data_IF_620439649739
#
_entry.id   IF_620439649739
#
_cell.length_a   1.000
_cell.length_b   1.000
_cell.length_c   1.000
_cell.angle_alpha   90.00
_cell.angle_beta   90.00
_cell.angle_gamma   90.00
#
_symmetry.space_group_name_H-M   'P 1'
#
loop_
_entity.id
_entity.type
_entity.pdbx_description
1 polymer ?
#
# COMPACT_ATOMS: atom_id res chain seq x y z
N UNK A 1 -2.73 -31.47 38.05
CA UNK A 1 -1.55 -31.17 37.76
C UNK A 1 -0.48 -30.86 36.84
N UNK A 2 -1.01 -31.85 35.41
CA UNK A 2 -0.84 -31.55 34.24
C UNK A 2 -1.42 -30.20 33.52
N UNK A 3 -3.05 -30.84 33.94
CA UNK A 3 -3.71 -29.70 33.38
C UNK A 3 -3.52 -28.05 33.75
N UNK A 4 -3.11 -27.73 35.44
CA UNK A 4 -2.74 -26.37 35.28
C UNK A 4 -1.71 -26.10 35.01
N UNK A 5 -0.76 -27.13 34.71
CA UNK A 5 1.12 -26.01 34.59
C UNK A 5 0.43 -25.91 32.68
N UNK A 6 -0.08 -26.67 32.18
CA UNK A 6 -0.25 -26.39 30.14
C UNK A 6 -1.38 -25.37 30.43
N UNK A 7 -2.32 -25.30 31.16
CA UNK A 7 -3.51 -23.92 31.26
C UNK A 7 -2.06 -22.72 31.72
N UNK A 8 -1.29 -22.85 32.47
CA UNK A 8 -0.29 -21.45 32.67
C UNK A 8 0.67 -20.96 31.82
N UNK A 9 1.09 -22.53 30.87
CA UNK A 9 1.97 -22.60 29.55
C UNK A 9 1.46 -21.45 28.80
N UNK A 10 0.44 -22.25 28.27
CA UNK A 10 -0.85 -21.17 27.18
C UNK A 10 -1.35 -19.80 27.76
N UNK A 11 -1.28 -19.60 28.94
CA UNK A 11 -1.46 -18.16 29.51
C UNK A 11 -0.19 -17.16 29.41
N UNK A 12 0.97 -17.88 29.59
CA UNK A 12 2.19 -17.21 30.11
C UNK A 12 2.63 -17.29 28.23
N UNK A 13 2.35 -17.66 27.20
CA UNK A 13 2.59 -17.85 25.87
C UNK A 13 1.74 -16.85 25.11
N UNK A 14 0.50 -16.47 25.25
CA UNK A 14 -0.30 -15.53 25.26
C UNK A 14 -0.13 -14.16 25.22
N UNK A 15 0.66 -14.11 26.96
CA UNK A 15 0.85 -13.06 27.69
C UNK A 15 2.44 -12.31 26.77
N UNK A 16 3.24 -13.24 26.46
CA UNK A 16 4.26 -12.89 25.59
C UNK A 16 3.97 -12.46 23.96
N UNK A 17 3.32 -12.51 23.72
CA UNK A 17 2.94 -12.71 22.02
C UNK A 17 1.93 -11.41 22.29
N UNK A 18 0.84 -11.26 23.12
CA UNK A 18 0.29 -9.78 23.82
C UNK A 18 1.44 -8.47 24.28
N UNK A 19 2.34 -9.08 24.69
CA UNK A 19 3.82 -7.81 25.16
C UNK A 19 4.22 -7.89 23.73
N UNK A 20 4.86 -9.00 22.59
CA UNK A 20 5.14 -8.45 21.64
C UNK A 20 4.38 -7.30 20.92
N UNK A 21 3.18 -7.36 20.97
CA UNK A 21 2.27 -6.81 20.15
C UNK A 21 2.29 -5.48 21.08
N UNK A 22 1.82 -5.21 21.71
CA UNK A 22 1.94 -4.37 22.61
C UNK A 22 0.31 -4.10 23.23
N UNK A 23 0.01 -5.02 23.41
CA UNK A 23 -1.50 -5.62 23.76
C UNK A 23 -1.82 -5.50 25.04
N UNK A 24 -0.58 -5.52 26.03
CA UNK A 24 -0.66 -6.02 27.73
C UNK A 24 -0.25 -4.83 28.24
N UNK A 25 -1.19 -4.38 29.37
CA UNK A 25 -2.43 -5.08 30.08
C UNK A 25 -3.95 -4.77 29.16
N UNK A 26 -4.49 -5.79 29.46
CA UNK A 26 -5.77 -5.75 28.92
C UNK A 26 -6.87 -4.82 29.34
N UNK A 27 -6.37 -3.65 29.65
CA UNK A 27 -7.11 -3.30 30.11
C UNK A 27 -7.67 -2.01 29.00
N UNK A 28 -8.81 -2.51 28.16
CA UNK A 28 -9.75 -2.14 27.50
C UNK A 28 -10.19 -1.14 27.38
N UNK A 29 -8.77 0.24 26.72
CA UNK A 29 -9.13 2.01 26.49
C UNK A 29 -9.95 2.10 25.29
N UNK A 30 -10.65 2.60 25.28
CA UNK A 30 -11.83 2.90 23.94
C UNK A 30 -10.23 3.40 23.10
N UNK A 31 -10.15 4.27 23.71
CA UNK A 31 -8.14 4.31 22.99
C UNK A 31 -7.21 3.95 21.72
N UNK A 32 -7.15 2.90 22.23
CA UNK A 32 -6.41 1.53 21.46
C UNK A 32 -7.50 1.03 19.93
N UNK A 33 -8.74 0.70 20.29
CA UNK A 33 -9.63 0.59 19.01
C UNK A 33 -9.64 1.79 18.22
N UNK A 34 -10.00 3.19 18.73
CA UNK A 34 -9.78 4.51 18.02
C UNK A 34 -8.17 4.33 17.26
N UNK A 35 -7.38 3.83 17.93
CA UNK A 35 -5.92 4.17 17.10
C UNK A 35 -6.08 3.02 15.87
N UNK A 36 -6.29 1.67 16.29
CA UNK A 36 -5.92 0.79 15.38
C UNK A 36 -7.01 1.00 13.96
N UNK A 37 -8.33 1.15 14.22
CA UNK A 37 -9.21 2.42 13.20
C UNK A 37 -8.42 3.51 12.35
N UNK A 38 -7.99 4.08 13.12
CA UNK A 38 -7.13 5.67 12.15
C UNK A 38 -6.30 5.02 11.61
N UNK A 39 -5.00 4.12 12.19
CA UNK A 39 -4.16 3.62 11.28
C UNK A 39 -4.58 2.99 10.25
N UNK A 40 -5.85 1.96 10.54
CA UNK A 40 -6.21 1.18 9.03
C UNK A 40 -6.74 2.16 8.09
N UNK A 41 -7.64 3.25 8.37
CA UNK A 41 -8.38 4.24 7.44
C UNK A 41 -6.59 5.13 6.79
N UNK A 42 -5.98 5.32 7.52
CA UNK A 42 -4.70 5.72 7.00
C UNK A 42 -3.94 5.49 5.79
N UNK A 43 -3.90 3.87 6.65
CA UNK A 43 -3.59 2.78 5.01
C UNK A 43 -4.25 2.38 3.79
N UNK A 44 -5.69 2.46 4.02
CA UNK A 44 -6.66 2.10 2.92
C UNK A 44 -6.43 3.74 2.38
N UNK A 45 -6.80 4.84 2.72
CA UNK A 45 -6.75 6.37 1.93
C UNK A 45 -5.09 6.17 0.93
N UNK A 46 -4.61 5.68 1.71
CA UNK A 46 -2.97 5.59 1.19
C UNK A 46 -2.80 4.72 -0.17
N UNK A 47 -3.54 3.56 0.06
CA UNK A 47 -3.67 2.46 -1.09
C UNK A 47 -4.55 2.87 -2.22
N UNK A 48 -5.30 3.44 -1.96
CA UNK A 48 -6.39 3.90 -3.22
C UNK A 48 -5.74 5.21 -3.76
N UNK A 49 -5.19 5.84 -3.06
CA UNK A 49 -4.35 7.15 -3.86
C UNK A 49 -3.26 6.32 -4.72
N UNK A 50 -2.69 5.62 -4.15
CA UNK A 50 -1.93 4.42 -5.34
C UNK A 50 -2.65 3.53 -6.41
N UNK A 51 -3.88 3.00 -6.01
CA UNK A 51 -4.34 2.74 -7.33
C UNK A 51 -4.83 3.85 -8.00
N UNK A 52 -5.10 5.06 -7.65
CA UNK A 52 -5.40 5.68 -8.75
C UNK A 52 -4.54 6.70 -9.43
N UNK A 53 -3.45 6.75 -8.85
CA UNK A 53 -2.49 7.30 -9.55
C UNK A 53 -2.00 6.31 -10.79
N UNK A 54 -1.79 5.13 -10.25
CA UNK A 54 -1.43 4.05 -11.24
C UNK A 54 -2.71 4.07 -12.52
N UNK A 55 -4.04 4.26 -12.26
CA UNK A 55 -4.87 4.37 -13.25
C UNK A 55 -4.96 5.68 -14.44
N UNK A 56 -4.75 6.52 -13.66
CA UNK A 56 -4.63 7.79 -14.11
C UNK A 56 -3.33 8.03 -15.22
N UNK A 57 -2.10 7.14 -14.82
CA UNK A 57 -0.99 7.15 -15.44
C UNK A 57 -0.96 6.41 -16.77
N UNK A 58 -1.89 5.04 -16.54
CA UNK A 58 -2.31 4.08 -17.52
C UNK A 58 -3.32 4.95 -18.51
N UNK A 59 -4.30 5.62 -18.17
CA UNK A 59 -5.18 6.21 -19.01
C UNK A 59 -4.58 7.32 -19.66
N UNK A 60 -3.66 8.34 -19.20
CA UNK A 60 -3.05 9.04 -20.04
C UNK A 60 -2.07 8.65 -21.41
N UNK A 61 -1.35 7.39 -21.03
CA UNK A 61 -0.67 6.47 -22.08
C UNK A 61 -1.59 6.21 -23.06
N UNK A 62 -2.94 5.56 -22.87
CA UNK A 62 -4.01 5.17 -23.50
C UNK A 62 -4.66 5.83 -24.47
N UNK A 63 -5.47 6.92 -23.96
CA UNK A 63 -5.79 8.34 -24.49
C UNK A 63 -4.88 9.04 -25.68
N UNK A 64 -3.72 8.64 -25.71
CA UNK A 64 -2.75 9.19 -26.53
C UNK A 64 -2.74 8.12 -27.73
N UNK A 65 -3.22 7.33 -28.12
CA UNK A 65 -3.26 5.79 -28.64
C UNK A 65 -4.95 5.36 -29.14
N UNK A 66 -6.09 6.14 -28.83
CA UNK A 66 -7.64 6.16 -28.52
C UNK A 66 -8.37 6.07 -29.61
N UNK A 67 -8.48 4.81 -30.07
CA UNK A 67 -9.79 4.81 -31.30
C UNK A 67 -11.29 4.25 -30.68
N UNK A 68 -12.22 4.75 -31.64
CA UNK A 68 -13.76 4.74 -31.05
C UNK A 68 -14.23 3.08 -30.83
N UNK A 69 -13.30 1.89 -30.77
CA UNK A 69 -13.62 1.02 -30.39
C UNK A 69 -13.37 0.50 -28.83
N UNK A 70 -12.54 1.25 -28.26
CA UNK A 70 -12.22 1.44 -27.19
C UNK A 70 -13.01 1.83 -25.67
N UNK A 71 -14.04 2.35 -26.07
CA UNK A 71 -14.88 3.51 -25.39
C UNK A 71 -16.00 2.00 -24.67
N UNK A 72 -15.63 0.67 -25.45
CA UNK A 72 -16.63 -0.26 -24.76
C UNK A 72 -15.90 -1.30 -23.22
N UNK A 73 -14.61 -1.06 -23.83
CA UNK A 73 -13.68 -1.35 -22.31
C UNK A 73 -13.51 -0.72 -21.46
N UNK A 74 -13.79 0.58 -21.44
CA UNK A 74 -13.61 1.63 -20.37
C UNK A 74 -15.26 1.05 -19.47
N UNK A 75 -16.04 1.10 -20.12
CA UNK A 75 -17.30 0.78 -19.52
C UNK A 75 -17.26 -0.43 -18.42
N UNK A 76 -16.86 -1.46 -18.89
CA UNK A 76 -16.33 -3.01 -18.27
C UNK A 76 -15.53 -2.60 -16.98
N UNK A 77 -13.97 -1.99 -17.15
CA UNK A 77 -13.76 -1.55 -15.83
C UNK A 77 -14.21 -0.64 -15.03
N UNK A 78 -15.33 0.25 -15.46
CA UNK A 78 -16.32 0.57 -14.79
C UNK A 78 -16.90 -0.15 -13.57
N UNK A 79 -17.23 -1.58 -13.84
CA UNK A 79 -17.52 -2.26 -12.99
C UNK A 79 -16.88 -2.97 -11.72
N UNK A 80 -15.53 -2.72 -12.27
CA UNK A 80 -14.44 -2.81 -11.36
C UNK A 80 -13.96 -1.46 -10.10
N UNK A 81 -14.09 -0.79 -10.58
CA UNK A 81 -13.94 0.85 -9.84
C UNK A 81 -15.12 0.77 -8.90
N UNK A 82 -16.47 0.45 -8.98
CA UNK A 82 -17.52 0.47 -8.58
C UNK A 82 -17.36 -0.48 -7.15
N UNK A 83 -16.75 -1.96 -7.90
CA UNK A 83 -16.48 -2.87 -6.68
C UNK A 83 -15.34 -2.32 -5.67
N UNK A 84 -14.37 -1.69 -5.81
CA UNK A 84 -13.38 -0.61 -4.90
C UNK A 84 -14.09 -0.11 -4.29
N UNK A 85 -15.31 0.90 -4.62
CA UNK A 85 -16.11 1.92 -3.76
C UNK A 85 -16.63 1.46 -2.90
N UNK A 86 -17.33 -0.36 -3.21
CA UNK A 86 -18.01 -0.80 -2.14
C UNK A 86 -17.22 -1.99 -1.19
N UNK A 87 -16.19 -1.79 -1.79
CA UNK A 87 -15.50 -2.50 -0.58
C UNK A 87 -14.75 -1.50 0.26
N UNK A 88 -14.70 -0.11 -0.07
CA UNK A 88 -14.21 1.04 1.10
C UNK A 88 -15.13 1.22 1.95
N UNK A 89 -16.46 1.26 1.36
CA UNK A 89 -17.25 1.75 2.30
C UNK A 89 -17.96 0.35 3.57
N UNK A 90 -17.57 -0.60 3.03
CA UNK A 90 -17.48 -1.74 3.61
C UNK A 90 -16.42 -1.55 4.60
N UNK A 91 -15.22 -1.68 4.51
CA UNK A 91 -14.25 -0.91 5.55
C UNK A 91 -14.31 -0.01 6.39
N UNK A 92 -15.04 0.84 5.66
CA UNK A 92 -15.21 2.16 6.76
C UNK A 92 -16.30 1.74 7.79
N UNK A 93 -17.55 0.84 7.47
CA UNK A 93 -18.35 0.41 8.32
C UNK A 93 -17.70 -1.00 9.27
N UNK A 94 -16.85 -1.28 9.23
CA UNK A 94 -15.82 -2.04 9.67
C UNK A 94 -14.93 -1.38 11.12
N UNK A 95 -14.61 -0.42 10.87
CA UNK A 95 -13.59 0.49 11.37
C UNK A 95 -14.62 1.52 12.63
N UNK A 96 -15.91 1.85 12.32
CA UNK A 96 -16.80 2.51 12.64
C UNK A 96 -17.40 1.32 13.54
N UNK A 97 -17.73 0.29 13.38
CA UNK A 97 -18.31 -1.22 14.32
C UNK A 97 -17.58 -1.39 15.51
N UNK A 98 -15.93 -1.29 14.74
CA UNK A 98 -15.26 -2.30 16.02
C UNK A 98 -14.52 -0.98 17.08
N UNK A 99 -15.12 0.41 16.64
CA UNK A 99 -14.55 1.74 18.00
C UNK A 99 -16.07 1.60 18.41
N UNK A 100 -17.06 0.86 18.30
CA UNK A 100 -18.59 1.05 18.77
C UNK A 100 -18.88 -0.27 20.15
N UNK A 101 -17.95 -0.97 19.86
CA UNK A 101 -18.41 -2.14 20.81
C UNK A 101 -16.95 -2.47 21.52
N UNK A 102 -17.01 -3.27 23.02
CA UNK A 102 -15.74 -3.73 23.55
C UNK A 102 -14.94 -4.65 23.22
N UNK A 103 -14.18 -4.96 22.25
CA UNK A 103 -13.11 -6.17 21.68
C UNK A 103 -13.68 -7.50 22.65
N UNK A 104 -13.78 -8.14 21.60
CA UNK A 104 -13.75 -9.84 22.14
C UNK A 104 -12.22 -10.47 21.28
N UNK A 105 -11.20 -11.20 21.61
CA UNK A 105 -9.89 -11.62 20.93
C UNK A 105 -10.38 -11.80 19.89
N UNK A 106 -11.18 -12.71 19.55
CA UNK A 106 -11.85 -13.44 18.07
C UNK A 106 -11.56 -11.73 17.12
N UNK A 107 -12.43 -11.21 17.52
CA UNK A 107 -11.96 -9.54 16.46
C UNK A 107 -10.92 -8.98 16.43
N UNK A 108 -10.47 -9.00 17.16
CA UNK A 108 -8.73 -8.24 17.18
C UNK A 108 -7.71 -9.56 16.33
N UNK A 109 -8.08 -10.99 16.49
CA UNK A 109 -7.27 -11.43 15.50
C UNK A 109 -7.65 -10.81 14.44
N UNK A 110 -8.65 -11.04 13.99
CA UNK A 110 -8.83 -11.10 12.54
C UNK A 110 -8.84 -9.32 11.85
N UNK A 111 -8.59 -8.26 12.46
CA UNK A 111 -8.01 -7.42 12.74
C UNK A 111 -6.81 -7.37 12.19
N UNK A 112 -6.08 -7.74 13.28
CA UNK A 112 -4.62 -8.06 12.96
C UNK A 112 -4.32 -8.64 11.68
N UNK A 113 -4.81 -9.90 11.08
CA UNK A 113 -5.17 -10.87 10.39
C UNK A 113 -5.18 -9.80 8.85
N UNK A 114 -6.08 -9.10 8.58
CA UNK A 114 -6.34 -8.14 8.14
C UNK A 114 -5.10 -7.01 7.90
N UNK A 115 -5.31 -6.39 8.61
CA UNK A 115 -4.08 -5.21 8.52
C UNK A 115 -2.44 -5.76 8.11
N UNK A 116 -2.03 -7.16 8.32
CA UNK A 116 -0.87 -7.71 7.92
C UNK A 116 -1.09 -7.98 6.33
N UNK A 117 -2.49 -8.47 5.61
CA UNK A 117 -2.85 -8.62 4.34
C UNK A 117 -2.72 -7.15 3.54
N UNK A 118 -3.21 -5.99 4.27
CA UNK A 118 -3.01 -4.93 3.79
C UNK A 118 -1.54 -4.36 3.36
N UNK A 119 -0.88 -4.79 4.64
CA UNK A 119 1.07 -4.21 4.16
C UNK A 119 1.18 -5.13 3.39
N UNK A 120 1.01 -6.52 3.08
CA UNK A 120 1.67 -7.57 2.13
C UNK A 120 0.65 -7.17 0.80
N UNK A 121 -0.23 -6.34 0.54
CA UNK A 121 -0.95 -5.82 -0.69
C UNK A 121 -0.20 -4.46 -1.05
N UNK A 122 0.06 -3.73 0.41
CA UNK A 122 1.05 -2.47 0.01
C UNK A 122 2.53 -2.99 -0.60
N UNK A 123 3.29 -3.57 0.54
CA UNK A 123 4.40 -4.28 -0.65
C UNK A 123 4.42 -5.03 -2.40
N UNK A 124 2.96 -5.60 -2.59
CA UNK A 124 3.22 -5.74 -3.36
C UNK A 124 3.14 -4.85 -4.70
N UNK A 125 2.58 -4.20 -4.44
CA UNK A 125 2.28 -2.92 -5.24
C UNK A 125 3.51 -1.80 -5.28
N UNK A 126 4.18 -1.41 -4.03
CA UNK A 126 5.78 -0.81 -4.45
C UNK A 126 6.39 -1.57 -4.64
N UNK A 127 7.02 -2.94 -4.63
CA UNK A 127 8.08 -3.48 -5.54
C UNK A 127 7.16 -3.53 -6.98
N UNK A 128 6.31 -3.69 -7.42
CA UNK A 128 6.04 -3.73 -8.49
C UNK A 128 6.00 -2.18 -9.45
N UNK A 129 6.05 -1.13 -8.79
CA UNK A 129 6.64 0.36 -8.95
C UNK A 129 7.87 0.52 -8.99
N UNK A 130 8.53 -0.36 -8.33
CA UNK A 130 10.14 -0.17 -8.40
C UNK A 130 10.67 -0.98 -9.86
N UNK A 131 10.09 -1.99 -9.93
CA UNK A 131 10.16 -3.04 -11.13
C UNK A 131 10.77 -2.21 -12.34
N UNK A 132 9.06 -0.66 -12.47
CA UNK A 132 8.89 -0.10 -13.15
C UNK A 132 10.11 0.47 -13.63
N UNK A 133 10.19 1.54 -12.46
CA UNK A 133 11.07 2.38 -12.35
C UNK A 133 12.56 1.70 -13.05
N UNK A 134 13.08 1.35 -12.28
CA UNK A 134 13.99 0.44 -12.61
C UNK A 134 14.41 -0.06 -13.98
N UNK A 135 13.63 -1.00 -14.51
CA UNK A 135 13.40 -1.32 -15.98
C UNK A 135 13.64 -0.09 -16.93
N UNK A 136 12.57 0.95 -16.59
CA UNK A 136 12.97 2.28 -17.47
C UNK A 136 14.25 3.40 -17.23
N UNK A 137 14.71 2.70 -15.91
CA UNK A 137 15.79 3.56 -15.78
C UNK A 137 17.27 2.84 -16.67
N UNK A 138 16.79 1.26 -16.44
CA UNK A 138 17.79 0.32 -17.67
C UNK A 138 17.88 1.03 -18.77
N UNK A 139 16.44 0.69 -19.54
CA UNK A 139 16.22 1.12 -21.03
C UNK A 139 16.66 2.79 -21.48
N UNK A 140 16.65 3.89 -20.94
CA UNK A 140 17.18 4.85 -20.56
C UNK A 140 18.88 4.78 -21.15
N UNK A 141 19.61 3.87 -19.79
CA UNK A 141 21.02 4.04 -19.96
C UNK A 141 21.49 3.11 -20.75
N UNK A 142 20.62 2.39 -21.67
CA UNK A 142 20.83 1.50 -22.96
C UNK A 142 20.95 2.52 -24.07
N UNK A 143 19.83 2.78 -24.23
CA UNK A 143 19.60 3.85 -25.24
C UNK A 143 20.65 5.11 -25.26
N UNK A 144 21.03 5.81 -24.40
CA UNK A 144 21.86 6.77 -23.71
C UNK A 144 23.54 6.30 -24.76
N UNK A 145 23.79 5.16 -24.11
CA UNK A 145 25.19 4.31 -24.58
C UNK A 145 25.22 4.17 -26.31
N UNK A 146 24.12 3.87 -26.80
CA UNK A 146 23.89 3.63 -28.12
C UNK A 146 24.48 4.83 -29.03
N UNK A 147 25.27 4.59 -30.03
CA UNK A 147 25.81 5.45 -31.46
C UNK A 147 24.65 5.99 -32.35
N UNK A 148 23.63 6.19 -31.39
CA UNK A 148 22.44 7.17 -31.68
C UNK A 148 22.56 7.99 -33.38
N UNK A 149 24.14 8.55 -33.85
CA UNK A 149 24.76 9.14 -35.07
C UNK A 149 24.68 8.29 -36.15
N UNK A 150 24.84 6.97 -35.51
CA UNK A 150 24.97 5.57 -36.95
C UNK A 150 23.62 4.54 -37.28
N UNK A 151 22.57 5.41 -36.37
CA UNK A 151 21.64 4.76 -36.47
C UNK A 151 20.73 5.44 -37.67
N UNK A 152 19.35 4.24 -38.05
CA UNK A 152 18.34 4.94 -39.41
C UNK A 152 17.73 6.16 -38.91
N UNK A 153 17.34 7.44 -39.83
CA UNK A 153 16.58 8.19 -39.49
C UNK A 153 15.41 7.76 -38.47
N UNK A 154 14.46 6.88 -38.91
CA UNK A 154 13.48 6.60 -38.25
C UNK A 154 13.62 5.82 -36.43
N UNK A 155 14.60 5.18 -36.60
CA UNK A 155 15.31 5.23 -35.02
C UNK A 155 15.64 5.88 -34.38
N UNK A 156 16.21 6.88 -34.73
CA UNK A 156 17.15 7.84 -34.16
C UNK A 156 15.86 9.11 -34.05
N UNK A 157 14.48 9.40 -34.21
CA UNK A 157 13.88 9.90 -34.18
C UNK A 157 12.75 9.07 -32.84
N UNK A 158 12.85 7.75 -32.37
CA UNK A 158 12.28 7.17 -31.72
C UNK A 158 13.59 6.87 -30.28
N UNK A 159 14.78 7.50 -30.87
CA UNK A 159 15.60 7.61 -29.93
C UNK A 159 15.72 9.12 -29.12
N UNK A 160 15.46 9.96 -29.56
CA UNK A 160 15.39 11.41 -29.28
C UNK A 160 13.81 11.43 -28.53
N UNK A 161 13.04 10.51 -29.23
CA UNK A 161 11.26 10.71 -28.46
C UNK A 161 11.79 10.33 -26.64
N UNK A 162 11.94 8.87 -26.82
CA UNK A 162 13.05 8.07 -25.53
C UNK A 162 13.68 8.93 -24.54
N UNK A 163 14.38 9.54 -25.00
CA UNK A 163 15.70 10.55 -24.32
C UNK A 163 14.85 11.62 -24.04
N UNK A 164 13.80 11.83 -24.40
CA UNK A 164 13.51 13.37 -24.14
C UNK A 164 12.26 13.11 -23.11
N UNK A 165 11.37 12.16 -23.45
CA UNK A 165 10.37 11.51 -22.51
C UNK A 165 11.16 10.29 -21.15
N UNK A 166 12.30 10.24 -20.75
CA UNK A 166 12.88 9.10 -20.25
C UNK A 166 13.62 10.37 -19.26
N UNK A 167 14.18 11.85 -19.87
CA UNK A 167 14.33 12.67 -18.85
C UNK A 167 13.06 13.00 -17.58
N UNK A 168 12.49 12.35 -17.52
CA UNK A 168 11.26 12.42 -16.55
C UNK A 168 11.41 11.38 -15.98
N UNK A 169 11.81 11.42 -14.47
CA UNK A 169 11.78 10.07 -13.67
C UNK A 169 10.29 9.83 -13.57
N UNK A 170 10.28 8.46 -13.82
CA UNK A 170 9.41 7.63 -13.58
C UNK A 170 8.81 6.72 -12.24
N UNK A 171 9.15 7.98 -11.46
CA UNK A 171 8.46 7.79 -10.34
C UNK A 171 7.03 7.96 -10.32
N UNK A 172 6.39 6.60 -9.85
CA UNK A 172 4.91 6.66 -9.12
C UNK A 172 5.07 7.93 -7.95
N UNK A 173 4.78 8.95 -8.36
CA UNK A 173 4.63 9.81 -7.99
C UNK A 173 2.94 10.35 -6.77
N UNK A 174 2.25 9.85 -5.90
CA UNK A 174 1.52 9.80 -5.18
C UNK A 174 1.57 11.48 -5.10
N UNK A 175 0.82 12.38 -5.96
CA UNK A 175 1.06 13.88 -5.63
C UNK A 175 2.40 14.45 -4.93
N UNK A 176 2.94 15.30 -4.82
CA UNK A 176 4.26 15.71 -4.03
C UNK A 176 4.81 14.96 -2.93
N UNK A 177 4.37 14.38 -2.07
CA UNK A 177 4.29 13.41 -0.81
C UNK A 177 5.10 12.62 -0.49
N UNK A 178 4.72 11.24 -1.69
CA UNK A 178 4.97 10.35 -1.72
C UNK A 178 5.45 9.73 -3.16
N UNK A 179 6.59 8.66 -3.16
CA UNK A 179 7.15 7.85 -4.41
C UNK A 179 6.66 6.62 -3.83
N UNK A 180 6.14 6.08 -4.92
CA UNK A 180 5.61 4.21 -5.27
C UNK A 180 7.24 3.45 -4.92
N UNK A 181 7.76 3.43 -4.28
CA UNK A 181 8.99 2.70 -4.10
C UNK A 181 9.21 1.91 -2.93
N UNK A 182 10.09 1.03 -2.73
CA UNK A 182 10.53 0.05 -1.70
C UNK A 182 10.95 1.34 -0.44
N UNK A 183 11.68 2.12 -1.34
CA UNK A 183 12.32 3.50 0.01
C UNK A 183 10.87 4.04 0.67
N UNK A 184 9.98 4.19 -0.03
CA UNK A 184 9.01 4.75 0.42
C UNK A 184 7.95 3.80 1.62
N UNK A 185 8.16 2.52 1.01
CA UNK A 185 7.47 1.36 2.35
C UNK A 185 7.97 1.90 3.33
N UNK A 186 9.21 1.59 3.07
CA UNK A 186 10.05 1.52 4.42
C UNK A 186 9.94 2.49 5.45
N UNK A 187 9.83 3.84 4.94
CA UNK A 187 9.75 4.73 5.57
C UNK A 187 8.02 5.15 6.25
N UNK A 188 7.18 4.31 5.61
CA UNK A 188 5.83 4.86 5.90
C UNK A 188 5.58 3.66 7.44
N UNK A 189 6.32 2.46 7.02
CA UNK A 189 6.33 1.48 8.10
C UNK A 189 7.13 1.67 9.40
N UNK A 190 8.22 2.52 9.19
CA UNK A 190 9.11 2.76 10.38
C UNK A 190 8.16 4.04 10.95
N UNK A 191 7.50 5.22 10.49
CA UNK A 191 6.95 6.17 10.82
C UNK A 191 5.57 5.19 11.80
N UNK A 192 4.92 4.08 11.43
CA UNK A 192 3.74 3.57 11.72
C UNK A 192 4.08 2.88 13.29
N UNK A 193 5.43 2.16 13.33
CA UNK A 193 6.26 1.76 14.54
C UNK A 193 6.12 2.96 15.24
N UNK A 194 7.24 3.81 14.86
CA UNK A 194 7.24 5.03 15.41
C UNK A 194 6.06 5.78 16.04
N UNK A 195 5.02 5.89 15.57
CA UNK A 195 3.47 6.50 15.93
C UNK A 195 3.21 5.22 17.14
N UNK A 196 3.15 4.17 17.29
CA UNK A 196 2.73 3.22 18.16
C UNK A 196 3.76 3.20 19.44
N UNK A 197 5.31 3.44 19.23
CA UNK A 197 6.28 3.25 20.32
C UNK A 197 5.63 4.81 20.82
N UNK A 198 5.40 5.54 20.21
CA UNK A 198 5.61 6.96 21.11
C UNK A 198 4.02 7.28 22.14
N UNK A 199 2.76 6.42 21.45
CA UNK A 199 1.64 6.26 21.83
C UNK A 199 2.15 5.23 22.99
N UNK A 200 2.42 3.73 23.15
CA UNK A 200 3.31 3.41 23.74
C UNK A 200 3.94 3.67 25.37
N UNK A 201 4.86 4.81 25.35
CA UNK A 201 5.56 5.49 26.19
C UNK A 201 4.94 6.47 26.50
N UNK A 202 3.33 7.35 26.09
CA UNK A 202 2.98 8.36 26.75
C UNK A 202 1.73 7.56 27.95
N UNK A 203 1.46 6.60 27.82
CA UNK A 203 0.75 5.36 28.33
C UNK A 203 1.33 4.61 29.63
N UNK A 204 2.69 5.07 29.93
CA UNK A 204 3.37 4.95 31.19
C UNK A 204 3.67 5.92 32.41
#
# INVERSE_FOLDING_TARGET
MIYTQYVQTHLSLNRILLLILGLWPYQQSKLVSLQFGLLFGILTTFILSQVKSLIEQIQRNYDELKDENEIAIMDEYGSKTKCYTVILTGEIFLILSSISQTFDIEELVIQIIFLFCQYLYMFMGNNVAQQVTDHNDHVFASVYKIRWYVTPLQMQKMILFMLQRGNKAYYLQLGSLFAGSLKGFTSLMSASISYFTFIYSTRR
#
